data_IF_055466288466
#
_entry.id   IF_055466288466
#
_cell.length_a   1.000
_cell.length_b   1.000
_cell.length_c   1.000
_cell.angle_alpha   90.00
_cell.angle_beta   90.00
_cell.angle_gamma   90.00
#
_symmetry.space_group_name_H-M   'P 1'
#
loop_
_entity.id
_entity.type
_entity.pdbx_description
1 polymer ?
#
# COMPACT_ATOMS: atom_id res chain seq x y z
N UNK A 1 -8.13 16.59 4.68
CA UNK A 1 -7.62 17.11 4.38
C UNK A 1 -7.85 17.52 2.80
N UNK A 2 -6.82 16.89 2.24
CA UNK A 2 -6.79 16.68 0.47
C UNK A 2 -6.13 15.14 0.35
N UNK A 3 -6.23 14.30 -0.90
CA UNK A 3 -5.77 13.45 -0.93
C UNK A 3 -4.51 13.46 -2.49
N UNK A 4 -3.19 13.19 -2.51
CA UNK A 4 -2.54 12.94 -3.58
C UNK A 4 -3.01 12.17 -4.77
N UNK A 5 -2.67 12.66 -5.94
CA UNK A 5 -2.96 12.51 -6.75
C UNK A 5 -1.94 11.86 -7.80
N UNK A 6 -2.05 11.12 -8.08
CA UNK A 6 -0.88 10.17 -9.02
C UNK A 6 -1.50 9.73 -10.32
N UNK A 7 -0.56 9.91 -11.49
CA UNK A 7 -0.81 9.88 -12.72
C UNK A 7 -2.72 10.03 -12.96
N UNK A 8 -3.35 10.94 -12.28
CA UNK A 8 -4.42 11.28 -12.31
C UNK A 8 -5.47 10.74 -11.91
N UNK A 9 -4.91 9.67 -10.94
CA UNK A 9 -5.91 9.02 -10.03
C UNK A 9 -5.72 9.11 -8.84
N UNK A 10 -6.62 8.48 -7.82
CA UNK A 10 -6.83 8.87 -6.30
C UNK A 10 -6.91 7.70 -6.02
N UNK A 11 -6.36 6.87 -6.52
CA UNK A 11 -6.55 4.89 -6.21
C UNK A 11 -5.51 4.35 -6.11
N UNK A 12 -5.22 3.62 -5.57
CA UNK A 12 -4.37 2.32 -5.36
C UNK A 12 -4.67 1.01 -5.43
N UNK A 13 -3.26 0.34 -5.27
CA UNK A 13 -3.65 -1.40 -5.24
C UNK A 13 -2.74 -2.26 -3.93
N UNK A 14 -3.38 -2.76 -3.47
CA UNK A 14 -2.14 -3.71 -2.84
C UNK A 14 -1.95 -5.11 -4.05
N UNK A 15 -0.28 -4.90 -4.64
CA UNK A 15 0.12 -6.00 -5.28
C UNK A 15 0.62 -7.14 -4.16
N UNK A 16 0.54 -8.57 -4.29
CA UNK A 16 1.09 -10.00 -4.04
C UNK A 16 2.20 -9.71 -4.77
N UNK A 17 3.30 -10.39 -4.04
CA UNK A 17 4.36 -10.04 -5.28
C UNK A 17 5.11 -11.32 -4.68
N UNK A 18 5.81 -11.55 -5.50
CA UNK A 18 6.75 -13.46 -5.37
C UNK A 18 8.34 -13.26 -6.59
N UNK A 19 9.38 -13.38 -6.08
CA UNK A 19 10.41 -14.04 -6.77
C UNK A 19 9.77 -14.13 -7.87
N UNK A 20 10.72 -13.48 -9.30
CA UNK A 20 10.57 -13.79 -10.69
C UNK A 20 10.27 -15.66 -11.25
N UNK A 21 11.45 -16.13 -10.30
CA UNK A 21 11.94 -17.26 -10.39
C UNK A 21 10.99 -18.55 -9.70
N UNK A 22 9.62 -17.78 -8.84
CA UNK A 22 8.94 -18.35 -7.94
C UNK A 22 7.23 -19.14 -9.65
N UNK A 23 7.34 -20.61 -8.89
CA UNK A 23 5.86 -20.84 -9.86
C UNK A 23 4.64 -20.42 -9.23
N UNK A 24 4.51 -20.16 -8.29
CA UNK A 24 3.53 -19.28 -7.60
C UNK A 24 2.80 -18.29 -8.90
N UNK A 25 1.58 -18.61 -8.73
CA UNK A 25 0.67 -17.60 -9.49
C UNK A 25 -0.56 -17.13 -8.63
N UNK A 26 -0.86 -17.45 -7.44
CA UNK A 26 -1.64 -17.04 -6.85
C UNK A 26 -1.41 -16.88 -5.45
N UNK A 27 -2.37 -16.29 -4.26
CA UNK A 27 -1.79 -16.16 -2.35
C UNK A 27 -1.93 -17.68 -2.21
N UNK A 28 -2.76 -18.71 -3.14
CA UNK A 28 -2.72 -19.94 -2.13
C UNK A 28 -1.73 -20.72 -2.37
N UNK A 29 -0.62 -20.78 -3.65
CA UNK A 29 0.52 -21.33 -3.82
C UNK A 29 1.23 -20.81 -2.95
N UNK A 30 1.62 -19.73 -1.92
CA UNK A 30 2.20 -19.30 -1.13
C UNK A 30 2.11 -19.87 0.20
N UNK A 31 1.27 -20.90 0.69
CA UNK A 31 0.82 -22.07 1.67
C UNK A 31 2.66 -22.48 2.23
N UNK A 32 3.10 -22.39 3.45
CA UNK A 32 4.33 -22.70 3.85
C UNK A 32 5.68 -21.79 3.57
N UNK A 33 5.00 -20.71 2.81
CA UNK A 33 6.07 -19.93 2.06
C UNK A 33 6.81 -18.80 3.67
N UNK A 34 7.26 -17.90 3.37
CA UNK A 34 7.86 -17.05 4.60
C UNK A 34 7.66 -15.82 3.60
N UNK A 35 6.39 -14.76 4.40
CA UNK A 35 5.41 -13.91 3.70
C UNK A 35 5.92 -12.89 4.87
N UNK A 36 6.60 -11.74 3.97
CA UNK A 36 6.68 -10.29 4.27
C UNK A 36 5.64 -9.13 4.19
N UNK A 37 4.91 -8.85 5.38
CA UNK A 37 3.92 -8.11 5.43
C UNK A 37 4.53 -6.63 5.11
N UNK A 38 3.97 -5.78 4.84
CA UNK A 38 4.90 -4.39 5.44
C UNK A 38 4.47 -4.02 6.84
N UNK A 39 3.21 -3.52 7.40
CA UNK A 39 3.36 -3.15 8.90
C UNK A 39 1.84 -3.48 9.12
N UNK A 40 2.14 -3.58 10.60
CA UNK A 40 0.63 -3.86 11.24
C UNK A 40 -0.59 -3.09 10.94
N UNK A 41 -0.53 -1.93 10.95
CA UNK A 41 -1.53 -0.81 10.42
C UNK A 41 -2.08 -0.71 8.95
N UNK A 42 -1.01 -1.38 7.65
CA UNK A 42 -0.81 -1.25 6.81
C UNK A 42 -1.82 -1.90 6.03
N UNK A 43 -3.39 -0.96 5.43
CA UNK A 43 -4.35 -1.43 4.32
C UNK A 43 -3.73 -2.99 3.24
N UNK A 44 -2.76 -2.13 2.42
CA UNK A 44 -2.38 -2.77 1.32
C UNK A 44 -1.01 -3.79 1.93
N UNK A 45 -0.33 -3.67 2.94
CA UNK A 45 0.54 -4.48 3.44
C UNK A 45 0.28 -5.02 3.98
N UNK A 46 -0.80 -5.11 4.95
CA UNK A 46 -1.00 -6.63 5.77
C UNK A 46 -2.73 -6.81 5.84
N UNK A 47 -3.80 -5.77 5.87
CA UNK A 47 -5.01 -6.30 5.38
C UNK A 47 -5.80 -6.89 4.52
N UNK A 48 -5.25 -6.28 3.05
CA UNK A 48 -5.37 -7.21 2.30
C UNK A 48 -5.41 -8.59 1.90
N UNK A 49 -3.80 -8.71 2.48
CA UNK A 49 -3.33 -10.27 1.83
C UNK A 49 -4.13 -11.32 3.38
N UNK A 50 -4.15 -10.37 4.27
CA UNK A 50 -4.67 -11.29 5.87
C UNK A 50 -5.97 -11.73 4.81
N UNK A 51 -7.00 -10.61 3.99
CA UNK A 51 -8.41 -11.09 3.92
C UNK A 51 -8.03 -12.21 2.94
N UNK A 52 -7.30 -11.99 2.02
CA UNK A 52 -7.19 -13.15 0.88
C UNK A 52 -6.67 -14.78 1.65
N UNK A 53 -6.11 -14.98 2.38
CA UNK A 53 -5.81 -15.93 3.45
C UNK A 53 -7.11 -16.47 3.89
N UNK A 54 -7.76 -15.01 4.90
CA UNK A 54 -9.26 -16.07 5.26
C UNK A 54 -9.90 -16.33 4.26
N UNK A 55 -9.94 -15.96 3.06
CA UNK A 55 -11.18 -16.40 1.91
C UNK A 55 -10.31 -17.99 1.68
N UNK A 56 -9.35 -18.43 1.87
CA UNK A 56 -9.06 -19.53 1.88
C UNK A 56 -9.44 -20.52 2.92
N UNK A 57 -9.62 -19.83 4.33
CA UNK A 57 -10.32 -20.38 5.36
C UNK A 57 -9.11 -20.45 6.52
N UNK A 58 -8.20 -19.98 6.55
CA UNK A 58 -7.04 -19.87 6.96
C UNK A 58 -6.51 -18.35 8.02
N UNK A 59 -5.91 -18.77 9.39
CA UNK A 59 -5.36 -17.63 9.48
C UNK A 59 -3.99 -17.33 8.98
N UNK A 60 -3.44 -16.34 8.94
CA UNK A 60 -1.95 -15.86 7.97
C UNK A 60 -0.87 -16.82 8.76
N UNK A 61 -0.74 -16.54 10.29
CA UNK A 61 -0.27 -18.31 11.15
C UNK A 61 -0.15 -19.51 10.72
N UNK A 62 -1.42 -19.48 10.36
CA UNK A 62 -1.97 -21.06 9.97
C UNK A 62 -1.11 -21.30 8.67
N UNK A 63 -1.22 -20.36 7.56
CA UNK A 63 -1.53 -20.24 6.22
C UNK A 63 0.50 -20.17 5.90
N UNK A 64 0.98 -19.38 6.11
CA UNK A 64 2.74 -19.20 6.02
C UNK A 64 3.43 -19.89 6.69
N UNK A 65 4.56 -20.71 6.29
CA UNK A 65 5.59 -21.08 7.42
C UNK A 65 5.88 -19.76 8.53
N UNK A 66 6.51 -18.62 8.32
CA UNK A 66 6.65 -17.44 9.05
C UNK A 66 6.24 -16.53 8.40
N UNK A 67 5.73 -15.32 9.18
CA UNK A 67 5.65 -13.76 8.37
C UNK A 67 6.82 -13.23 9.20
N UNK A 68 6.90 -12.59 8.38
CA UNK A 68 7.72 -10.95 9.06
C UNK A 68 7.42 -9.31 8.55
N UNK A 69 7.83 -8.60 9.79
CA UNK A 69 7.53 -7.05 9.22
C UNK A 69 8.25 -6.62 8.73
N UNK A 70 8.16 -6.20 7.48
CA UNK A 70 9.32 -5.46 7.20
C UNK A 70 9.41 -3.24 7.60
N UNK A 71 8.17 -2.98 8.13
CA UNK A 71 7.60 -2.07 8.53
C UNK A 71 8.41 -0.48 6.98
N UNK A 72 8.52 -1.53 5.80
CA UNK A 72 8.39 -0.60 5.25
C UNK A 72 8.44 -1.66 3.60
N UNK A 73 7.22 -0.93 2.36
CA UNK A 73 7.47 -0.93 1.32
C UNK A 73 8.35 -1.74 0.53
N UNK A 74 9.30 -0.51 0.37
CA UNK A 74 10.50 -0.71 -0.03
C UNK A 74 11.78 -2.34 0.28
N UNK A 75 11.08 -2.40 1.82
CA UNK A 75 12.18 -3.42 2.14
C UNK A 75 11.53 -4.68 2.06
N UNK A 76 9.47 -4.45 1.99
CA UNK A 76 9.52 -5.59 1.45
C UNK A 76 9.65 -6.04 -0.07
N UNK A 77 9.52 -5.04 -1.05
CA UNK A 77 10.36 -5.12 -2.19
C UNK A 77 11.29 -5.85 -2.39
N UNK A 78 12.42 -5.40 -1.51
CA UNK A 78 14.14 -6.13 -1.48
C UNK A 78 14.02 -7.45 -0.56
N UNK A 79 13.29 -7.64 0.32
CA UNK A 79 13.13 -8.98 0.62
C UNK A 79 12.47 -10.31 -0.30
N UNK A 80 11.58 -9.66 -1.11
CA UNK A 80 11.54 -10.82 -2.05
C UNK A 80 11.98 -11.16 -3.38
N UNK A 81 13.26 -9.77 -3.93
CA UNK A 81 13.87 -9.54 -4.29
C UNK A 81 15.30 -10.29 -4.28
N UNK A 82 15.89 -10.59 -2.92
CA UNK A 82 16.67 -10.95 -2.41
C UNK A 82 16.43 -12.43 -1.83
N UNK A 83 15.36 -12.90 -2.64
CA UNK A 83 14.68 -14.22 -1.63
C UNK A 83 14.62 -14.64 0.06
N UNK A 84 14.64 -13.42 0.63
CA UNK A 84 14.65 -13.67 2.14
C UNK A 84 13.00 -14.05 2.47
N UNK A 85 12.20 -13.35 1.10
CA UNK A 85 10.55 -13.82 1.94
C UNK A 85 10.13 -14.17 0.02
N UNK A 86 9.72 -15.53 -0.07
CA UNK A 86 8.67 -16.50 -0.62
C UNK A 86 7.77 -15.48 -1.20
N UNK A 87 7.28 -14.23 -0.64
CA UNK A 87 6.13 -13.75 -1.27
C UNK A 87 5.84 -11.95 -0.44
N UNK A 88 5.49 -10.79 -0.62
CA UNK A 88 5.18 -9.77 0.11
C UNK A 88 3.49 -9.46 -0.17
N UNK A 89 3.28 -8.39 0.56
CA UNK A 89 2.23 -7.31 -0.12
C UNK A 89 2.53 -5.57 0.05
N UNK A 90 2.48 -5.44 -0.74
CA UNK A 90 2.88 -4.13 -1.07
C UNK A 90 1.87 -2.88 -1.76
N UNK A 91 1.97 -1.99 -1.42
CA UNK A 91 1.48 -0.65 -2.21
C UNK A 91 2.00 -0.34 -4.07
N UNK A 92 0.97 -0.25 -4.86
CA UNK A 92 1.47 -0.41 -6.20
C UNK A 92 1.66 0.85 -6.33
N UNK A 93 1.54 1.93 -6.06
CA UNK A 93 2.60 3.49 -6.00
C UNK A 93 3.65 3.19 -5.86
N UNK A 94 3.90 2.63 -4.74
CA UNK A 94 5.36 2.16 -3.87
C UNK A 94 6.04 1.44 -5.01
N UNK A 95 5.69 -0.12 -5.25
CA UNK A 95 6.10 -0.59 -6.13
C UNK A 95 6.33 -0.36 -7.39
N UNK A 96 5.47 0.39 -8.38
CA UNK A 96 5.87 0.93 -9.93
C UNK A 96 6.88 2.17 -9.57
N UNK A 97 6.94 3.08 -8.33
CA UNK A 97 8.24 4.40 -7.97
C UNK A 97 9.39 3.51 -8.23
N UNK A 98 9.19 2.48 -7.11
CA UNK A 98 11.14 1.30 -7.09
C UNK A 98 11.10 1.04 -8.34
N UNK A 99 10.01 0.28 -9.44
CA UNK A 99 10.54 -0.53 -10.54
C UNK A 99 11.00 0.55 -11.24
N UNK A 100 10.25 1.98 -11.67
CA UNK A 100 10.44 2.95 -12.73
C UNK A 100 12.54 3.59 -12.20
N UNK A 101 12.66 3.24 -11.08
CA UNK A 101 13.50 4.09 -10.33
C UNK A 101 15.26 3.08 -10.48
N UNK A 102 14.48 1.87 -10.59
CA UNK A 102 15.63 0.50 -10.46
C UNK A 102 14.65 -0.92 -11.57
N UNK A 103 14.73 -0.30 -12.66
CA UNK A 103 13.72 -1.39 -12.96
C UNK A 103 14.63 -2.97 -13.42
N UNK A 104 15.62 -3.29 -12.67
CA UNK A 104 16.66 -4.72 -12.10
C UNK A 104 14.96 -5.52 -11.52
N UNK A 105 14.38 -4.62 -10.55
CA UNK A 105 13.87 -5.13 -9.64
C UNK A 105 12.16 -5.84 -10.59
N UNK A 106 12.19 -5.32 -11.91
CA UNK A 106 11.50 -5.75 -12.53
C UNK A 106 11.49 -7.66 -13.09
N UNK A 107 13.16 -7.57 -12.67
CA UNK A 107 13.82 -8.70 -13.56
C UNK A 107 14.10 -10.06 -12.36
N UNK A 108 13.56 -9.30 -11.01
CA UNK A 108 13.90 -10.01 -9.69
C UNK A 108 12.57 -10.46 -9.02
N UNK A 109 11.09 -9.45 -9.36
CA UNK A 109 10.37 -9.33 -8.55
C UNK A 109 8.93 -9.80 -9.42
N UNK A 110 7.66 -10.49 -9.32
CA UNK A 110 6.45 -10.34 -10.39
C UNK A 110 5.37 -10.16 -9.23
N UNK A 111 4.09 -9.75 -9.75
CA UNK A 111 2.95 -9.65 -9.25
C UNK A 111 1.88 -10.64 -9.33
N UNK A 112 1.84 -11.25 -8.74
CA UNK A 112 0.59 -12.50 -9.15
C UNK A 112 -0.73 -12.29 -8.01
N UNK A 113 -0.98 -11.18 -7.66
CA UNK A 113 -2.23 -10.60 -6.91
C UNK A 113 -2.70 -9.19 -7.18
N UNK A 114 -3.21 -8.56 -7.82
CA UNK A 114 -3.86 -7.18 -7.73
C UNK A 114 -5.32 -7.13 -6.94
N UNK A 115 -5.46 -6.13 -5.83
CA UNK A 115 -6.55 -6.16 -5.31
C UNK A 115 -7.46 -4.98 -6.04
N UNK A 116 -8.96 -5.17 -6.14
CA UNK A 116 -9.69 -3.52 -6.31
C UNK A 116 -8.94 -2.70 -6.17
N UNK A 117 -9.36 -1.85 -6.30
CA UNK A 117 -8.91 0.05 -5.94
C UNK A 117 -9.58 0.57 -4.54
N UNK A 118 -8.77 0.81 -4.34
CA UNK A 118 -8.69 1.52 -2.53
C UNK A 118 -8.35 2.91 -2.58
N UNK A 119 -9.14 4.02 -2.15
CA UNK A 119 -8.46 4.95 -2.24
C UNK A 119 -7.45 5.43 -1.67
N UNK A 120 -6.25 6.38 -2.35
CA UNK A 120 -5.42 6.26 -1.63
C UNK A 120 -4.90 7.11 -0.34
N UNK A 121 -4.08 7.04 0.44
CA UNK A 121 -3.66 7.61 1.47
C UNK A 121 -3.94 8.97 1.93
N UNK A 122 -5.05 9.55 2.33
CA UNK A 122 -5.06 10.98 2.65
C UNK A 122 -4.01 11.67 3.80
N UNK A 123 -3.79 13.06 3.53
CA UNK A 123 -3.48 13.86 4.45
C UNK A 123 -4.66 14.44 4.96
N UNK A 124 -4.30 13.55 7.20
CA UNK A 124 -5.43 14.23 7.74
C UNK A 124 -5.13 14.92 8.45
N UNK A 125 -6.09 15.55 9.44
CA UNK A 125 -5.52 17.01 10.56
C UNK A 125 -6.51 16.21 11.86
N UNK A 126 -6.15 16.22 13.16
CA UNK A 126 -6.90 16.12 14.16
C UNK A 126 -8.04 16.88 14.05
N UNK A 127 -9.41 15.80 14.76
CA UNK A 127 -10.94 16.47 15.05
C UNK A 127 -11.08 17.85 15.87
N UNK A 128 -9.78 18.23 16.45
CA UNK A 128 -9.69 19.34 17.42
C UNK A 128 -8.58 20.67 16.62
N UNK A 129 -8.21 20.49 15.48
CA UNK A 129 -7.25 21.45 14.73
C UNK A 129 -8.54 22.37 14.27
N UNK A 130 -8.00 24.01 14.86
CA UNK A 130 -8.44 25.16 14.50
C UNK A 130 -8.99 24.74 13.36
N UNK A 131 -10.14 25.69 13.23
CA UNK A 131 -11.02 25.75 11.58
C UNK A 131 -9.90 26.49 10.55
N UNK A 132 -9.28 27.15 10.91
CA UNK A 132 -8.56 28.09 10.62
C UNK A 132 -7.38 27.72 9.62
N UNK A 133 -6.34 26.92 10.57
CA UNK A 133 -5.59 26.42 10.40
C UNK A 133 -5.56 25.20 9.59
N UNK A 134 -6.80 24.91 9.56
CA UNK A 134 -7.42 23.30 8.61
C UNK A 134 -7.34 23.80 7.23
N UNK A 135 -8.37 24.96 7.17
CA UNK A 135 -8.72 25.63 6.04
C UNK A 135 -7.00 25.96 5.15
N UNK A 136 -6.39 26.50 5.39
CA UNK A 136 -4.76 27.55 5.64
C UNK A 136 -4.01 26.28 4.70
N UNK A 137 -3.93 24.83 5.83
CA UNK A 137 -3.41 24.23 5.05
C UNK A 137 -3.93 23.17 4.02
N UNK A 138 -5.53 23.08 3.46
CA UNK A 138 -5.86 22.53 3.02
C UNK A 138 -5.65 23.35 1.65
N UNK A 139 -5.56 24.04 1.86
CA UNK A 139 -5.21 25.78 0.34
C UNK A 139 -3.94 25.37 -0.33
N UNK A 140 -3.10 25.28 0.88
CA UNK A 140 -1.51 25.10 0.81
C UNK A 140 -1.35 23.92 -0.22
N UNK A 141 -1.90 22.46 0.32
CA UNK A 141 -1.82 21.32 -0.40
C UNK A 141 -2.30 21.32 -1.88
N UNK A 142 -3.39 22.22 -2.06
CA UNK A 142 -4.29 22.06 -3.36
C UNK A 142 -3.69 23.05 -4.41
N UNK A 143 -2.81 24.42 -3.71
CA UNK A 143 -2.10 25.20 -4.70
C UNK A 143 -1.00 24.37 -5.10
N UNK A 144 -0.40 23.45 -4.06
CA UNK A 144 1.25 23.02 -3.97
C UNK A 144 1.60 23.03 -5.98
N UNK A 145 1.00 22.36 -6.91
CA UNK A 145 1.33 22.20 -8.02
C UNK A 145 1.22 23.58 -9.16
N UNK A 146 0.77 24.51 -8.53
CA UNK A 146 0.77 25.56 -9.20
C UNK A 146 2.02 26.43 -8.61
N UNK A 147 2.52 26.10 -8.16
CA UNK A 147 4.01 26.74 -7.54
C UNK A 147 5.02 25.53 -7.82
N UNK A 148 6.30 26.82 -8.77
CA UNK A 148 7.06 25.66 -9.41
C UNK A 148 8.08 25.19 -8.47
N UNK A 149 8.66 25.47 -7.22
CA UNK A 149 9.29 24.30 -6.26
C UNK A 149 8.47 23.69 -5.61
N UNK A 150 7.44 24.29 -5.01
CA UNK A 150 6.44 23.05 -4.64
C UNK A 150 6.10 21.76 -5.92
N UNK A 151 5.81 22.32 -6.64
CA UNK A 151 5.79 20.92 -8.07
C UNK A 151 7.21 20.07 -8.38
N UNK A 152 7.62 20.59 -7.65
CA UNK A 152 9.61 19.69 -8.36
C UNK A 152 9.34 19.05 -7.03
N UNK A 153 8.96 19.43 -5.82
CA UNK A 153 8.88 18.60 -4.42
C UNK A 153 7.94 17.15 -4.65
N UNK A 154 6.68 17.79 -5.24
CA UNK A 154 5.82 16.72 -5.56
C UNK A 154 6.19 15.94 -6.51
N UNK A 155 6.95 16.07 -7.79
CA UNK A 155 7.56 15.56 -8.42
C UNK A 155 8.43 14.21 -8.26
N UNK A 156 9.44 14.86 -6.93
CA UNK A 156 10.58 14.22 -6.47
C UNK A 156 9.85 13.05 -6.08
N UNK A 157 8.33 12.72 -5.59
CA UNK A 157 7.80 11.80 -4.63
C UNK A 157 6.48 10.96 -5.29
N UNK A 158 6.91 11.40 -6.91
CA UNK A 158 5.74 11.06 -7.72
C UNK A 158 4.35 11.19 -7.67
N UNK A 159 3.97 12.47 -6.80
CA UNK A 159 2.80 13.12 -6.94
C UNK A 159 2.46 14.21 -7.91
N UNK A 160 1.75 13.73 -8.60
CA UNK A 160 0.66 15.39 -9.36
C UNK A 160 0.76 16.44 -8.98
N UNK A 161 -0.45 16.34 -7.87
CA UNK A 161 -1.20 17.53 -7.01
C UNK A 161 -1.86 16.73 -6.16
N UNK A 162 -2.32 17.54 -4.77
CA UNK A 162 -3.24 17.50 -4.40
C UNK A 162 -4.72 17.42 -4.62
N UNK A 163 -5.76 16.97 -4.18
CA UNK A 163 -7.38 17.35 -4.70
C UNK A 163 -8.06 16.82 -3.45
N UNK A 164 -9.24 17.89 -3.59
CA UNK A 164 -10.57 17.11 -2.35
C UNK A 164 -10.96 15.64 -3.07
N UNK A 165 -11.19 14.88 -1.88
CA UNK A 165 -11.69 13.47 -1.82
C UNK A 165 -12.77 13.91 -1.48
N UNK A 166 -13.68 12.90 -1.88
CA UNK A 166 -14.85 12.32 -1.20
C UNK A 166 -14.82 11.42 0.12
N UNK A 167 -15.31 11.69 1.11
CA UNK A 167 -14.94 10.15 2.09
C UNK A 167 -15.42 8.99 1.61
N UNK A 168 -16.31 9.04 0.88
CA UNK A 168 -17.09 7.79 0.31
C UNK A 168 -15.91 6.76 -0.26
N UNK A 169 -15.18 7.31 -0.44
CA UNK A 169 -13.89 6.74 -2.02
C UNK A 169 -13.35 5.81 -0.48
N UNK A 170 -13.39 6.18 0.79
CA UNK A 170 -12.44 4.79 1.16
C UNK A 170 -14.09 3.86 2.20
N UNK A 171 -14.95 3.82 1.56
CA UNK A 171 -16.14 2.72 2.57
C UNK A 171 -15.43 1.34 1.89
N UNK A 172 -14.76 1.45 0.68
CA UNK A 172 -14.65 -0.06 0.60
C UNK A 172 -13.65 -0.50 1.59
N UNK A 173 -12.71 -0.31 2.40
CA UNK A 173 -11.17 -0.07 3.06
C UNK A 173 -12.25 -0.26 4.50
N UNK A 174 -13.09 0.83 4.74
CA UNK A 174 -13.79 -0.03 6.01
C UNK A 174 -14.61 -1.18 6.19
N UNK A 175 -15.25 -1.49 4.69
CA UNK A 175 -16.18 -2.58 4.62
C UNK A 175 -15.09 -3.72 4.72
N UNK A 176 -13.59 -3.43 4.20
CA UNK A 176 -12.65 -4.69 4.54
C UNK A 176 -12.04 -5.10 5.72
N UNK A 177 -12.00 -3.99 6.40
CA UNK A 177 -11.25 -3.86 7.86
C UNK A 177 -12.20 -4.62 8.82
N UNK A 178 -13.70 -3.90 8.40
CA UNK A 178 -14.73 -4.34 9.44
C UNK A 178 -15.11 -6.14 9.16
N UNK A 179 -14.80 -6.76 8.19
CA UNK A 179 -14.19 -8.45 8.01
C UNK A 179 -13.23 -8.82 9.05
N UNK A 180 -12.10 -8.28 8.83
CA UNK A 180 -10.75 -8.70 9.82
C UNK A 180 -10.49 -8.60 11.13
N UNK A 181 -10.82 -9.47 12.30
CA UNK A 181 -10.89 -8.93 13.42
C UNK A 181 -9.47 -8.23 13.76
N UNK A 182 -10.29 -7.05 14.65
CA UNK A 182 -9.15 -6.11 15.29
C UNK A 182 -8.36 -6.90 15.92
N UNK A 183 -7.81 -8.10 16.48
CA UNK A 183 -6.84 -9.13 17.06
C UNK A 183 -6.00 -9.14 16.04
N UNK A 184 -6.35 -9.07 14.92
CA UNK A 184 -5.19 -9.06 14.32
C UNK A 184 -4.18 -7.58 13.65
N UNK A 185 -4.65 -6.49 14.40
CA UNK A 185 -4.18 -5.29 14.46
C UNK A 185 -3.84 -5.18 15.92
N UNK A 186 -2.98 -5.50 16.55
CA UNK A 186 -2.36 -5.05 17.63
C UNK A 186 -1.31 -3.95 17.37
N UNK A 187 -1.49 -3.11 19.00
CA UNK A 187 -0.71 -1.53 18.35
C UNK A 187 0.64 -2.16 18.68
#
# INVERSE_FOLDING_TARGET
LAAPQVDGKTTYNSYVIVPVSSDAQSIADLRGAVFAFTDPISLSGRVYPTYLVQQLGFAPEEFFARTIFTYSHDEAIRAVASGVAGGAAVDSLVYEYAVARDPSLAEKVKIIQRSPDFGIPPVVVSPFTRPQVKAELQALLLEMADDPAAREALASIGVGRFVLIDDRVYDSVRALIGVIPTSAVQP
#
